data_IF_804807664746
#
_entry.id   IF_804807664746
#
_cell.length_a   1.000
_cell.length_b   1.000
_cell.length_c   1.000
_cell.angle_alpha   90.00
_cell.angle_beta   90.00
_cell.angle_gamma   90.00
#
_symmetry.space_group_name_H-M   'P 1'
#
loop_
_entity.id
_entity.type
_entity.pdbx_description
1 polymer ?
#
# COMPACT_ATOMS: atom_id res chain seq x y z
N UNK A 1 32.75 -38.71 13.88
CA UNK A 1 31.65 -37.75 13.88
C UNK A 1 31.11 -37.14 12.29
N UNK A 2 30.54 -37.77 11.19
CA UNK A 2 30.64 -37.46 9.88
C UNK A 2 29.53 -36.03 9.68
N UNK A 3 30.71 -35.22 9.22
CA UNK A 3 29.94 -33.92 8.31
C UNK A 3 28.78 -34.30 7.62
N UNK A 4 27.51 -34.03 8.41
CA UNK A 4 26.48 -33.62 7.30
C UNK A 4 26.40 -32.76 5.58
N UNK A 5 26.29 -33.56 5.10
CA UNK A 5 26.29 -33.23 3.81
C UNK A 5 25.46 -31.69 3.50
N UNK A 6 26.05 -30.92 2.95
CA UNK A 6 25.62 -29.22 2.88
C UNK A 6 24.29 -30.28 1.53
N UNK A 7 23.09 -30.00 1.19
CA UNK A 7 22.12 -30.19 0.32
C UNK A 7 22.50 -29.51 -0.63
N UNK A 8 23.28 -29.22 -1.94
CA UNK A 8 23.53 -28.73 -2.89
C UNK A 8 21.84 -27.59 -3.21
N UNK A 9 22.24 -26.58 -3.27
CA UNK A 9 21.38 -25.71 -3.77
C UNK A 9 21.01 -25.88 -5.40
N UNK A 10 19.90 -26.67 -5.48
CA UNK A 10 19.42 -27.30 -6.83
C UNK A 10 19.48 -25.65 -7.81
N UNK A 11 20.00 -25.62 -9.19
CA UNK A 11 20.00 -24.31 -10.02
C UNK A 11 18.37 -24.22 -10.28
N UNK A 12 17.96 -22.92 -9.25
CA UNK A 12 16.94 -22.44 -9.65
C UNK A 12 16.21 -22.19 -10.91
N UNK A 13 17.45 -22.23 -12.23
CA UNK A 13 17.39 -21.88 -13.20
C UNK A 13 16.10 -22.58 -13.97
N UNK A 14 16.07 -24.26 -13.63
CA UNK A 14 15.55 -25.43 -14.51
C UNK A 14 14.05 -25.00 -13.93
N UNK A 15 13.63 -24.56 -13.23
CA UNK A 15 12.18 -23.72 -13.01
C UNK A 15 11.48 -22.95 -14.11
N UNK A 16 12.61 -21.76 -14.29
CA UNK A 16 12.50 -20.73 -14.95
C UNK A 16 12.19 -21.65 -16.45
N UNK A 17 13.54 -22.39 -17.19
CA UNK A 17 13.38 -22.91 -18.30
C UNK A 17 12.25 -23.70 -18.43
N UNK A 18 11.68 -24.54 -17.74
CA UNK A 18 10.54 -25.36 -17.85
C UNK A 18 9.07 -24.82 -18.01
N UNK A 19 8.68 -23.64 -16.99
CA UNK A 19 7.55 -22.99 -16.90
C UNK A 19 7.74 -21.80 -18.70
N UNK A 20 8.88 -21.39 -18.92
CA UNK A 20 8.95 -20.80 -19.87
C UNK A 20 8.89 -21.71 -21.23
N UNK A 21 9.03 -22.59 -21.45
CA UNK A 21 8.78 -24.11 -22.43
C UNK A 21 7.31 -24.75 -22.02
N UNK A 22 7.10 -25.29 -21.64
CA UNK A 22 6.06 -26.03 -21.02
C UNK A 22 4.75 -25.24 -20.41
N UNK A 23 4.98 -23.95 -19.46
CA UNK A 23 4.07 -23.88 -18.72
C UNK A 23 3.29 -24.06 -17.67
N UNK A 24 2.18 -24.50 -17.64
CA UNK A 24 1.42 -25.50 -16.54
C UNK A 24 1.69 -26.46 -16.99
N UNK A 25 1.30 -26.91 -16.12
CA UNK A 25 1.12 -28.86 -15.92
C UNK A 25 -0.90 -29.13 -16.47
N UNK A 26 -1.17 -29.31 -17.35
CA UNK A 26 -2.34 -29.32 -17.79
C UNK A 26 -3.66 -30.21 -16.54
N UNK A 27 -2.58 -31.70 -16.27
CA UNK A 27 -3.49 -32.53 -15.60
C UNK A 27 -3.41 -31.90 -13.91
N UNK A 28 -2.13 -31.56 -13.37
CA UNK A 28 -1.86 -31.27 -12.18
C UNK A 28 -2.87 -29.62 -11.70
N UNK A 29 -2.82 -29.08 -12.91
CA UNK A 29 -3.41 -27.65 -13.06
C UNK A 29 -5.01 -27.86 -12.39
N UNK A 30 -5.94 -28.47 -13.50
CA UNK A 30 -6.73 -28.77 -13.44
C UNK A 30 -6.88 -29.53 -12.55
N UNK A 31 -6.81 -30.50 -11.96
CA UNK A 31 -7.15 -31.06 -10.72
C UNK A 31 -6.98 -30.31 -9.57
N UNK A 32 -5.68 -29.55 -9.70
CA UNK A 32 -5.94 -28.76 -8.13
C UNK A 32 -6.48 -27.47 -8.28
N UNK A 33 -6.86 -27.19 -9.26
CA UNK A 33 -7.71 -26.20 -9.40
C UNK A 33 -9.48 -26.28 -9.12
N UNK A 34 -9.24 -27.62 -9.74
CA UNK A 34 -11.32 -28.21 -9.25
C UNK A 34 -11.27 -28.29 -7.61
N UNK A 35 -9.95 -28.98 -7.22
CA UNK A 35 -9.97 -28.91 -5.40
C UNK A 35 -9.89 -27.59 -4.89
N UNK A 36 -8.92 -26.77 -4.83
CA UNK A 36 -8.83 -25.78 -4.05
C UNK A 36 -9.44 -24.39 -4.39
N UNK A 37 -9.84 -24.67 -5.81
CA UNK A 37 -11.02 -23.21 -5.98
C UNK A 37 -12.35 -23.41 -5.22
N UNK A 38 -12.96 -24.28 -5.05
CA UNK A 38 -14.41 -24.31 -3.90
C UNK A 38 -13.65 -23.99 -2.74
N UNK A 39 -12.71 -24.45 -2.06
CA UNK A 39 -12.35 -24.46 -0.71
C UNK A 39 -11.77 -23.54 -0.77
N UNK A 40 -10.86 -22.66 -1.53
CA UNK A 40 -10.78 -20.85 -1.03
C UNK A 40 -11.95 -20.72 -0.93
N UNK A 41 -13.35 -20.45 -2.26
CA UNK A 41 -14.05 -19.65 -2.15
C UNK A 41 -15.28 -19.57 -0.60
N UNK A 42 -15.29 -21.16 0.09
CA UNK A 42 -15.64 -21.01 0.67
C UNK A 42 -15.08 -20.45 1.79
N UNK A 43 -14.02 -21.08 2.15
CA UNK A 43 -12.91 -20.77 3.47
C UNK A 43 -12.72 -19.75 3.77
N UNK A 44 -12.48 -18.58 2.50
CA UNK A 44 -12.36 -17.64 2.38
C UNK A 44 -13.89 -16.49 2.82
N UNK A 45 -14.57 -17.09 2.46
CA UNK A 45 -16.09 -15.91 1.53
C UNK A 45 -15.55 -15.45 0.78
N UNK A 46 -15.22 -15.88 -0.41
CA UNK A 46 -14.02 -14.85 -1.54
C UNK A 46 -15.15 -14.38 -2.55
N UNK A 47 -14.89 -13.23 -2.52
CA UNK A 47 -15.97 -12.00 -3.68
C UNK A 47 -15.20 -11.24 -4.53
N UNK A 48 -15.55 -11.63 -5.83
CA UNK A 48 -14.35 -11.34 -6.88
C UNK A 48 -15.46 -10.31 -7.71
N UNK A 49 -15.16 -8.89 -8.05
CA UNK A 49 -15.60 -7.91 -8.52
C UNK A 49 -15.06 -7.92 -9.95
N UNK A 50 -15.79 -7.58 -11.05
CA UNK A 50 -14.81 -7.04 -12.30
C UNK A 50 -14.44 -7.62 -12.84
N UNK A 51 -14.44 -9.72 -12.80
CA UNK A 51 -13.76 -10.22 -13.38
C UNK A 51 -13.68 -10.73 -14.48
N UNK A 52 -14.75 -10.44 -15.34
CA UNK A 52 -15.29 -10.12 -17.03
C UNK A 52 -13.86 -8.84 -17.79
N UNK A 53 -13.73 -8.15 -16.30
CA UNK A 53 -12.42 -7.08 -16.85
C UNK A 53 -11.06 -7.55 -17.38
N UNK A 54 -10.87 -9.11 -16.92
CA UNK A 54 -9.67 -9.80 -17.70
C UNK A 54 -10.13 -10.79 -18.75
N UNK A 55 -9.07 -9.92 -20.06
CA UNK A 55 -9.28 -10.93 -21.36
C UNK A 55 -9.40 -12.42 -20.93
N UNK A 56 -9.69 -12.89 -21.60
CA UNK A 56 -10.05 -14.36 -22.38
C UNK A 56 -9.03 -14.89 -23.08
N UNK A 57 -8.11 -13.86 -23.94
CA UNK A 57 -7.24 -14.48 -24.99
C UNK A 57 -5.69 -13.50 -24.65
N UNK A 58 -5.14 -13.34 -25.16
CA UNK A 58 -3.68 -12.30 -25.76
C UNK A 58 -3.30 -12.61 -24.28
N UNK A 59 -2.10 -11.67 -24.27
CA UNK A 59 -1.41 -11.27 -23.23
C UNK A 59 -1.65 -10.64 -22.11
N UNK A 60 -1.85 -11.14 -20.84
CA UNK A 60 -2.57 -10.15 -19.51
C UNK A 60 -1.73 -9.88 -18.94
N UNK A 61 -1.11 -8.81 -18.71
CA UNK A 61 -0.54 -8.83 -16.93
C UNK A 61 -1.07 -8.03 -15.96
N UNK A 62 -1.52 -9.09 -15.04
CA UNK A 62 -1.96 -8.37 -13.43
C UNK A 62 -1.40 -7.63 -12.80
N UNK A 63 -1.66 -6.20 -12.78
CA UNK A 63 -0.73 -5.47 -11.49
C UNK A 63 -1.77 -5.32 -10.23
N UNK A 64 -1.54 -6.09 -9.18
CA UNK A 64 -1.98 -6.05 -7.71
C UNK A 64 -1.23 -5.56 -6.74
N UNK A 65 -1.49 -5.07 -5.29
CA UNK A 65 -1.49 -4.94 -4.49
C UNK A 65 -1.11 -6.47 -3.60
N UNK A 66 0.02 -6.15 -2.73
CA UNK A 66 0.38 -7.70 -2.15
C UNK A 66 0.02 -7.66 -0.54
N UNK A 67 -1.02 -8.36 0.29
CA UNK A 67 -1.14 -8.17 1.53
C UNK A 67 -0.69 -9.82 2.14
N UNK A 68 -0.99 -10.71 1.40
CA UNK A 68 -0.71 -11.74 2.20
C UNK A 68 0.10 -12.78 1.13
N UNK A 69 0.50 -14.13 1.48
CA UNK A 69 1.32 -14.90 0.71
C UNK A 69 0.37 -15.89 -0.03
N UNK A 70 -1.09 -15.81 0.09
CA UNK A 70 -2.38 -16.22 -0.56
C UNK A 70 -2.55 -15.52 -1.67
N UNK A 71 -2.14 -14.04 -1.98
CA UNK A 71 -2.88 -13.16 -2.68
C UNK A 71 -2.42 -13.79 -4.34
N UNK A 72 -1.63 -14.71 -4.67
CA UNK A 72 -1.39 -14.99 -5.95
C UNK A 72 -2.59 -16.49 -6.29
N UNK A 73 -2.68 -16.78 -5.31
CA UNK A 73 -3.66 -18.19 -5.33
C UNK A 73 -5.60 -17.56 -5.33
N UNK A 74 -5.54 -16.93 -4.36
CA UNK A 74 -6.71 -15.97 -4.54
C UNK A 74 -7.07 -15.30 -5.84
N UNK A 75 -6.32 -15.11 -6.65
CA UNK A 75 -6.57 -13.90 -7.82
C UNK A 75 -6.76 -14.75 -8.62
N UNK A 76 -5.31 -16.01 -8.68
CA UNK A 76 -5.95 -17.64 -9.64
C UNK A 76 -6.84 -17.77 -10.00
N UNK A 77 -7.59 -18.20 -8.73
CA UNK A 77 -8.71 -18.70 -8.01
C UNK A 77 -10.15 -18.03 -8.88
N UNK A 78 -10.21 -16.45 -9.10
CA UNK A 78 -10.83 -15.41 -9.64
C UNK A 78 -11.20 -15.42 -11.22
N UNK A 79 -9.37 -15.73 -11.92
CA UNK A 79 -9.55 -15.70 -13.60
C UNK A 79 -9.34 -16.87 -14.05
N UNK A 80 -10.24 -16.88 -15.15
CA UNK A 80 -10.34 -18.30 -16.00
C UNK A 80 -10.03 -19.20 -16.18
N UNK A 81 -8.26 -18.23 -16.62
CA UNK A 81 -7.32 -18.86 -17.42
C UNK A 81 -5.91 -19.39 -16.71
N UNK A 82 -5.17 -19.71 -16.87
CA UNK A 82 -3.94 -20.25 -16.19
C UNK A 82 -3.14 -19.16 -15.71
N UNK A 83 -2.83 -19.04 -14.50
CA UNK A 83 -2.61 -17.07 -14.01
C UNK A 83 -0.95 -18.22 -13.50
N UNK A 84 0.27 -16.73 -14.04
CA UNK A 84 1.86 -17.16 -13.76
C UNK A 84 2.14 -16.23 -12.47
N UNK A 85 2.66 -16.46 -11.97
CA UNK A 85 3.05 -15.37 -10.35
C UNK A 85 4.58 -15.61 -10.02
N UNK A 86 4.68 -14.80 -9.96
CA UNK A 86 6.24 -14.76 -9.50
C UNK A 86 6.30 -15.02 -7.60
N UNK A 87 7.49 -16.12 -7.33
CA UNK A 87 7.53 -16.90 -5.86
C UNK A 87 8.69 -16.88 -5.61
N UNK A 88 8.78 -16.67 -4.05
CA UNK A 88 9.89 -16.38 -3.22
C UNK A 88 10.81 -18.42 -3.56
N UNK A 89 12.31 -17.51 -3.66
CA UNK A 89 13.16 -18.90 -3.77
C UNK A 89 13.05 -19.96 -2.72
N UNK A 90 12.96 -19.17 -1.42
CA UNK A 90 12.66 -20.66 -0.59
C UNK A 90 12.21 -21.62 -0.88
N UNK A 91 10.67 -21.04 -1.52
CA UNK A 91 9.36 -22.26 -1.11
C UNK A 91 9.79 -23.44 -2.59
N UNK A 92 11.23 -23.03 -3.14
CA UNK A 92 11.74 -24.31 -3.94
C UNK A 92 13.07 -24.48 -3.65
N UNK A 93 13.25 -24.95 -2.51
CA UNK A 93 14.24 -25.35 -1.57
C UNK A 93 13.88 -27.08 -1.58
N UNK A 94 12.55 -27.27 -1.46
CA UNK A 94 11.96 -28.44 -1.19
C UNK A 94 11.71 -29.04 -2.93
N UNK A 95 12.15 -30.21 -3.91
CA UNK A 95 12.16 -30.57 -5.12
C UNK A 95 10.66 -30.68 -5.13
N UNK A 96 9.83 -31.31 -4.27
CA UNK A 96 8.39 -31.49 -4.32
C UNK A 96 7.95 -30.37 -4.61
N UNK A 97 7.83 -29.71 -3.56
CA UNK A 97 6.77 -28.61 -3.47
C UNK A 97 7.45 -27.60 -4.63
N UNK A 98 8.65 -27.44 -4.92
CA UNK A 98 9.12 -26.49 -6.22
C UNK A 98 8.21 -27.38 -7.07
N UNK A 99 8.84 -28.62 -7.58
CA UNK A 99 8.20 -28.91 -9.13
C UNK A 99 6.31 -28.93 -8.95
N UNK A 100 5.75 -28.95 -7.75
CA UNK A 100 4.48 -28.51 -7.68
C UNK A 100 4.02 -27.51 -7.72
N UNK A 101 4.63 -26.29 -7.04
CA UNK A 101 3.56 -24.42 -7.44
C UNK A 101 4.44 -24.61 -8.93
N UNK A 102 5.53 -25.10 -9.37
CA UNK A 102 6.32 -24.56 -10.97
C UNK A 102 4.89 -25.08 -11.97
N UNK A 103 4.42 -26.71 -11.53
CA UNK A 103 3.64 -27.05 -12.24
C UNK A 103 1.75 -26.16 -12.41
N UNK A 104 1.85 -25.89 -11.02
CA UNK A 104 0.66 -24.55 -10.62
C UNK A 104 0.83 -23.07 -11.77
N UNK A 105 2.24 -23.09 -12.13
CA UNK A 105 2.23 -21.46 -12.40
C UNK A 105 3.47 -20.58 -11.85
N UNK A 106 3.95 -21.68 -10.33
CA UNK A 106 4.59 -20.53 -9.93
C UNK A 106 6.13 -20.67 -10.56
N UNK A 107 6.91 -19.19 -10.71
CA UNK A 107 8.61 -19.00 -10.75
C UNK A 107 9.57 -18.57 -9.73
N UNK A 108 10.60 -19.18 -9.41
CA UNK A 108 11.37 -18.11 -8.09
C UNK A 108 11.78 -16.93 -8.67
N UNK A 109 12.38 -16.59 -7.28
CA UNK A 109 12.70 -14.82 -7.36
C UNK A 109 13.39 -14.97 -6.17
N UNK A 110 14.43 -14.32 -6.16
CA UNK A 110 16.20 -14.04 -5.06
C UNK A 110 15.39 -12.30 -4.93
N UNK A 111 14.68 -11.92 -3.71
CA UNK A 111 14.81 -10.49 -3.30
C UNK A 111 16.23 -10.08 -2.91
N UNK A 112 16.20 -8.29 -3.63
CA UNK A 112 17.24 -8.01 -3.42
C UNK A 112 18.38 -7.64 -4.59
N UNK A 113 18.70 -8.64 -5.12
CA UNK A 113 19.07 -8.00 -6.88
C UNK A 113 18.33 -8.07 -7.69
N UNK A 114 18.49 -7.35 -8.56
CA UNK A 114 17.46 -6.99 -9.98
C UNK A 114 17.85 -8.24 -10.40
N UNK A 115 16.91 -8.46 -10.25
CA UNK A 115 16.44 -10.50 -10.53
C UNK A 115 15.93 -10.26 -12.00
N UNK A 116 17.06 -10.11 -13.19
CA UNK A 116 16.55 -10.63 -14.93
C UNK A 116 15.77 -11.66 -14.69
N UNK A 117 15.98 -12.71 -14.37
CA UNK A 117 15.43 -14.02 -14.98
C UNK A 117 13.81 -14.13 -14.55
N UNK A 118 13.48 -13.49 -13.41
CA UNK A 118 11.92 -13.46 -13.26
C UNK A 118 11.23 -12.45 -14.30
N UNK A 119 12.28 -11.86 -14.43
CA UNK A 119 11.56 -10.14 -15.43
C UNK A 119 11.33 -10.98 -16.89
N UNK A 120 12.54 -11.76 -17.27
CA UNK A 120 12.74 -12.38 -18.51
C UNK A 120 11.65 -13.45 -18.77
N UNK A 121 11.60 -14.37 -17.25
CA UNK A 121 10.16 -15.37 -17.89
C UNK A 121 9.09 -14.90 -18.04
N UNK A 122 8.67 -13.72 -17.22
CA UNK A 122 7.40 -12.76 -17.02
C UNK A 122 7.10 -12.34 -18.43
N UNK A 123 8.39 -11.98 -19.51
CA UNK A 123 8.15 -11.20 -20.63
C UNK A 123 7.87 -12.53 -21.49
N UNK A 124 8.63 -13.34 -21.31
CA UNK A 124 8.52 -14.80 -22.39
C UNK A 124 6.94 -15.24 -22.17
N UNK A 125 6.40 -15.50 -20.65
CA UNK A 125 5.33 -16.22 -20.75
C UNK A 125 4.28 -15.02 -21.05
N UNK A 126 3.87 -13.65 -21.12
CA UNK A 126 3.40 -12.36 -21.76
C UNK A 126 3.54 -12.78 -23.27
N UNK A 127 4.10 -13.02 -24.16
CA UNK A 127 4.83 -12.66 -25.35
C UNK A 127 4.01 -14.13 -25.95
N UNK A 128 3.95 -15.17 -25.01
CA UNK A 128 3.38 -16.40 -25.64
C UNK A 128 1.78 -16.59 -25.09
N UNK A 129 1.12 -15.31 -24.94
CA UNK A 129 -0.12 -15.17 -24.47
C UNK A 129 -0.70 -15.29 -23.37
N UNK A 130 0.22 -15.38 -22.40
CA UNK A 130 -0.12 -15.92 -21.09
C UNK A 130 -0.70 -14.98 -19.82
N UNK A 131 -1.24 -15.30 -18.92
CA UNK A 131 -1.61 -14.33 -17.71
C UNK A 131 -0.41 -14.33 -16.46
N UNK A 132 0.03 -13.38 -16.39
CA UNK A 132 1.49 -13.00 -15.39
C UNK A 132 0.43 -12.16 -14.09
N UNK A 133 1.45 -12.46 -13.14
CA UNK A 133 0.47 -11.28 -12.15
C UNK A 133 1.83 -10.80 -11.54
N UNK A 134 2.00 -9.40 -10.94
CA UNK A 134 3.12 -8.95 -10.56
C UNK A 134 2.72 -8.01 -9.37
N UNK A 135 3.24 -7.79 -8.31
CA UNK A 135 3.12 -6.95 -7.18
C UNK A 135 4.15 -5.98 -7.25
N UNK A 136 3.38 -4.83 -7.91
CA UNK A 136 4.54 -3.38 -7.93
C UNK A 136 5.40 -3.04 -6.56
N UNK A 137 4.33 -3.69 -5.45
CA UNK A 137 5.45 -3.09 -4.31
C UNK A 137 6.45 -4.42 -3.91
N UNK A 138 6.67 -5.18 -4.70
CA UNK A 138 7.79 -5.86 -4.49
C UNK A 138 8.12 -6.56 -3.05
N UNK A 139 6.71 -6.14 -2.12
CA UNK A 139 7.40 -6.91 -1.02
C UNK A 139 5.08 -7.14 -0.27
N UNK A 140 5.23 -7.70 0.57
CA UNK A 140 4.09 -7.73 1.10
C UNK A 140 3.94 -6.63 2.26
N UNK A 141 2.81 -5.46 1.90
CA UNK A 141 2.38 -5.10 2.88
C UNK A 141 1.15 -4.80 3.86
N UNK A 142 1.46 -5.30 4.86
CA UNK A 142 0.23 -5.54 6.10
C UNK A 142 -0.19 -5.03 6.62
N UNK A 143 -0.17 -3.76 6.71
CA UNK A 143 -1.02 -2.19 7.24
C UNK A 143 -0.65 -1.49 6.24
N UNK A 144 -1.53 -0.39 6.94
CA UNK A 144 -1.30 0.79 6.11
C UNK A 144 -1.91 0.63 4.81
N UNK A 145 -1.77 2.34 4.02
CA UNK A 145 -2.13 2.19 2.59
C UNK A 145 -0.74 1.68 1.80
N UNK A 146 -1.53 1.46 0.90
CA UNK A 146 -0.26 0.56 -0.43
C UNK A 146 0.92 1.37 -0.46
N UNK A 147 2.05 1.04 -0.77
CA UNK A 147 3.45 1.60 -0.90
C UNK A 147 3.72 2.31 -2.71
N UNK A 148 4.60 3.02 -2.91
CA UNK A 148 5.25 3.01 -3.91
C UNK A 148 5.86 1.77 -5.07
N UNK A 149 5.51 2.37 -6.42
CA UNK A 149 5.31 0.90 -6.93
C UNK A 149 6.74 1.02 -7.51
N UNK A 150 7.35 -0.35 -7.66
CA UNK A 150 8.80 -0.60 -8.59
C UNK A 150 8.21 -0.43 -10.27
N UNK A 151 9.21 0.12 -10.84
CA UNK A 151 9.08 0.65 -12.37
C UNK A 151 8.72 -1.39 -13.39
N UNK A 152 8.92 -2.13 -12.76
CA UNK A 152 8.76 -3.52 -13.23
C UNK A 152 7.59 -3.78 -13.92
N UNK A 153 6.53 -3.55 -13.70
CA UNK A 153 5.07 -3.48 -14.26
C UNK A 153 5.12 -2.90 -15.45
N UNK A 154 5.86 -1.86 -15.53
CA UNK A 154 5.58 -0.61 -17.01
C UNK A 154 6.77 -1.05 -17.69
N UNK A 155 7.39 -1.81 -17.24
CA UNK A 155 8.47 -1.95 -18.19
C UNK A 155 8.09 -3.41 -18.70
N UNK A 156 7.52 -4.40 -18.25
CA UNK A 156 6.67 -5.22 -18.81
C UNK A 156 5.15 -4.64 -19.83
N UNK A 157 4.69 -3.87 -19.34
CA UNK A 157 4.07 -3.75 -20.24
C UNK A 157 4.00 -3.00 -21.61
N UNK A 158 5.07 -2.11 -21.90
CA UNK A 158 5.81 -1.62 -22.41
C UNK A 158 6.80 -2.60 -23.58
N UNK A 159 7.39 -3.50 -23.08
CA UNK A 159 8.14 -4.75 -23.80
C UNK A 159 7.27 -5.73 -24.68
N UNK A 160 6.20 -5.75 -23.85
CA UNK A 160 5.17 -7.14 -23.94
C UNK A 160 3.85 -6.91 -25.34
N UNK A 161 3.79 -5.03 -25.02
CA UNK A 161 2.15 -4.69 -25.17
C UNK A 161 0.85 -5.57 -24.47
N UNK A 162 1.09 -6.51 -23.42
CA UNK A 162 0.46 -6.72 -22.88
C UNK A 162 -0.96 -5.98 -22.20
N UNK A 163 -1.94 -6.75 -22.17
CA UNK A 163 -3.32 -5.73 -21.40
C UNK A 163 -2.73 -5.34 -19.99
N UNK A 164 -2.91 -4.61 -19.37
CA UNK A 164 -2.34 -4.59 -17.52
C UNK A 164 -3.94 -4.64 -17.08
N UNK A 165 -4.03 -5.57 -16.37
CA UNK A 165 -5.47 -5.19 -15.44
C UNK A 165 -4.95 -5.11 -14.08
N UNK A 166 -5.15 -3.58 -13.31
CA UNK A 166 -5.39 -3.56 -12.23
C UNK A 166 -6.34 -3.96 -11.35
N UNK A 167 -5.65 -5.00 -10.40
CA UNK A 167 -6.45 -5.53 -9.17
C UNK A 167 -6.23 -5.26 -8.01
N UNK A 168 -6.86 -5.51 -6.76
CA UNK A 168 -6.90 -5.10 -5.64
C UNK A 168 -7.45 -6.41 -4.76
N UNK A 169 -6.71 -6.72 -3.74
CA UNK A 169 -6.69 -7.59 -2.77
C UNK A 169 -6.79 -7.39 -1.27
N UNK A 170 -8.09 -7.35 -0.36
CA UNK A 170 -8.04 -7.09 0.72
C UNK A 170 -8.60 -8.33 1.35
N UNK A 171 -8.42 -8.02 2.60
CA UNK A 171 -8.88 -9.26 4.11
C UNK A 171 -7.63 -10.45 4.00
N UNK A 172 -7.08 -10.51 3.01
CA UNK A 172 -6.30 -11.54 3.02
C UNK A 172 -4.74 -11.47 4.15
N UNK A 173 -4.98 -10.33 4.43
CA UNK A 173 -3.76 -9.99 5.61
C UNK A 173 -4.24 -10.78 6.79
N UNK A 174 -5.37 -10.93 6.94
CA UNK A 174 -6.19 -11.44 8.41
C UNK A 174 -6.12 -13.14 8.17
N UNK A 175 -5.72 -13.81 7.13
CA UNK A 175 -5.96 -15.05 6.87
C UNK A 175 -4.62 -15.98 7.56
N UNK A 176 -3.57 -15.10 8.10
CA UNK A 176 -2.33 -15.66 8.53
C UNK A 176 -2.34 -15.20 10.03
N UNK A 177 -1.90 -16.54 10.92
CA UNK A 177 -1.62 -16.02 12.57
C UNK A 177 -0.69 -17.27 12.67
N UNK A 178 0.48 -16.71 12.74
CA UNK A 178 1.74 -17.86 12.89
C UNK A 178 1.69 -18.77 11.60
N UNK A 179 1.19 -19.92 11.75
CA UNK A 179 1.57 -21.29 11.21
C UNK A 179 0.68 -21.34 10.49
N UNK A 180 -0.83 -21.34 11.11
CA UNK A 180 -2.46 -21.31 10.78
C UNK A 180 -2.79 -20.23 9.73
N UNK A 181 -3.52 -21.22 8.97
CA UNK A 181 -4.58 -20.21 7.99
C UNK A 181 -6.41 -20.24 8.87
N UNK A 182 -6.52 -18.96 8.42
CA UNK A 182 -7.54 -18.97 9.35
C UNK A 182 -8.56 -18.43 8.30
N UNK A 183 -10.07 -19.27 8.42
CA UNK A 183 -11.32 -18.26 7.82
C UNK A 183 -11.55 -16.64 7.76
N UNK A 184 -11.18 -15.89 6.82
CA UNK A 184 -11.10 -14.74 6.43
C UNK A 184 -12.39 -13.69 5.41
N UNK A 185 -13.28 -13.31 5.37
CA UNK A 185 -13.53 -12.63 4.22
C UNK A 185 -12.59 -11.83 3.71
N UNK A 186 -12.27 -12.52 2.48
CA UNK A 186 -11.20 -11.54 1.45
C UNK A 186 -12.25 -11.38 -0.39
N UNK A 187 -11.69 -10.34 -0.25
CA UNK A 187 -12.63 -9.24 -1.28
C UNK A 187 -11.44 -9.44 -2.51
N UNK A 188 -11.45 -9.60 -4.01
CA UNK A 188 -10.67 -8.55 -4.75
C UNK A 188 -11.97 -8.06 -5.82
N UNK A 189 -11.14 -7.09 -6.18
CA UNK A 189 -11.12 -6.16 -7.27
C UNK A 189 -11.05 -6.05 -8.68
N UNK A 190 -11.14 -6.62 -10.17
CA UNK A 190 -10.63 -5.97 -10.94
C UNK A 190 -10.44 -4.61 -12.13
N UNK A 191 -10.60 -4.07 -12.26
CA UNK A 191 -10.31 -2.84 -12.91
C UNK A 191 -10.15 -3.11 -14.56
N UNK A 192 -10.85 -1.95 -15.53
CA UNK A 192 -10.86 -2.49 -16.99
C UNK A 192 -9.43 -2.49 -17.04
N UNK A 193 -8.89 -3.54 -18.27
CA UNK A 193 -7.13 -3.24 -18.99
C UNK A 193 -6.92 -2.53 -19.37
N UNK A 194 -5.55 -1.82 -19.60
CA UNK A 194 -4.76 -0.70 -19.69
C UNK A 194 -4.33 -1.10 -20.94
N UNK A 195 -4.20 -0.24 -21.78
CA UNK A 195 -2.70 -0.86 -23.38
C UNK A 195 -2.04 0.36 -23.01
N UNK A 196 -0.71 -0.21 -23.53
CA UNK A 196 0.09 0.73 -23.61
C UNK A 196 1.34 0.39 -25.01
N UNK A 197 1.38 1.41 -25.92
CA UNK A 197 2.20 0.91 -26.62
C UNK A 197 3.29 -0.12 -26.50
N UNK A 198 3.64 -1.34 -27.83
CA UNK A 198 5.24 -1.86 -27.69
C UNK A 198 6.34 -1.04 -27.80
N UNK A 199 7.04 -1.35 -27.38
CA UNK A 199 8.57 -0.47 -27.32
C UNK A 199 9.89 -1.60 -26.89
N UNK A 200 10.47 -1.44 -28.27
CA UNK A 200 11.79 -2.37 -28.08
C UNK A 200 13.07 -1.18 -26.91
N UNK A 201 13.33 -2.17 -26.36
CA UNK A 201 14.40 -1.65 -25.17
C UNK A 201 13.39 -0.49 -24.47
N UNK A 202 12.65 -0.33 -24.11
CA UNK A 202 12.13 0.90 -23.01
C UNK A 202 12.96 1.38 -22.20
N UNK A 203 13.38 3.03 -22.15
CA UNK A 203 14.04 3.33 -21.12
C UNK A 203 13.09 3.48 -19.92
N UNK A 204 14.30 3.43 -18.29
CA UNK A 204 13.86 3.03 -17.14
C UNK A 204 12.90 4.81 -16.55
N UNK A 205 13.50 5.53 -17.23
CA UNK A 205 11.94 6.75 -17.08
C UNK A 205 10.55 6.37 -17.59
N UNK A 206 10.98 5.98 -18.76
CA UNK A 206 9.48 5.51 -19.76
C UNK A 206 8.68 4.31 -19.05
N UNK A 207 9.09 3.73 -18.41
CA UNK A 207 8.70 2.52 -17.80
C UNK A 207 8.16 3.05 -15.76
N UNK A 208 9.02 4.04 -15.67
CA UNK A 208 8.49 4.64 -14.67
C UNK A 208 6.94 5.24 -14.39
N UNK A 209 7.12 6.31 -15.48
CA UNK A 209 6.04 6.77 -16.21
C UNK A 209 4.87 5.85 -16.62
N UNK A 210 4.96 4.53 -17.78
CA UNK A 210 3.72 3.91 -17.28
C UNK A 210 3.33 3.13 -16.68
N UNK A 211 4.36 3.06 -15.15
CA UNK A 211 3.99 2.41 -14.01
C UNK A 211 3.43 3.78 -13.00
N UNK A 212 3.46 4.81 -13.63
CA UNK A 212 2.41 6.28 -12.16
C UNK A 212 1.44 6.13 -13.10
N UNK A 213 1.23 5.61 -14.77
CA UNK A 213 0.00 5.59 -14.82
C UNK A 213 -1.23 4.43 -14.51
N UNK A 214 -0.29 3.15 -14.31
CA UNK A 214 -0.98 1.81 -14.06
C UNK A 214 -1.25 1.74 -12.61
N UNK A 215 -0.34 2.13 -11.62
CA UNK A 215 -0.58 2.16 -9.71
C UNK A 215 -1.80 2.96 -9.54
N UNK A 216 -2.02 4.54 -9.95
CA UNK A 216 -3.36 5.12 -9.26
C UNK A 216 -4.75 4.27 -9.93
N UNK A 217 -4.63 3.59 -10.99
CA UNK A 217 -5.79 2.59 -11.31
C UNK A 217 -5.81 1.36 -10.12
N UNK A 218 -4.33 0.95 -9.85
CA UNK A 218 -4.95 -0.25 -8.59
C UNK A 218 -5.24 -0.08 -7.57
N UNK A 219 -4.81 1.39 -7.23
CA UNK A 219 -4.65 1.83 -5.96
C UNK A 219 -6.55 2.39 -5.85
N UNK A 220 -7.38 2.93 -7.25
CA UNK A 220 -8.83 3.24 -6.84
C UNK A 220 -9.50 1.62 -6.50
N UNK A 221 -8.88 0.70 -7.46
CA UNK A 221 -9.67 -0.60 -6.69
C UNK A 221 -9.70 -0.97 -5.24
N UNK A 222 -8.12 -0.75 -4.63
CA UNK A 222 -7.47 -1.16 -3.51
C UNK A 222 -9.15 -0.24 -1.95
N UNK A 223 -9.35 1.64 -2.71
CA UNK A 223 -9.86 2.22 -1.92
C UNK A 223 -11.46 2.02 -2.16
N UNK A 224 -11.75 1.94 -3.59
CA UNK A 224 -13.64 1.46 -3.78
C UNK A 224 -13.36 0.15 -2.68
N UNK A 225 -12.15 -1.19 -2.46
CA UNK A 225 -12.58 -1.88 -1.45
C UNK A 225 -12.58 -1.81 -0.36
N UNK A 226 -12.72 -0.46 0.16
CA UNK A 226 -12.32 -0.01 1.56
C UNK A 226 -10.47 0.44 2.51
N UNK A 227 -9.98 -0.11 1.14
CA UNK A 227 -8.11 0.17 1.50
C UNK A 227 -8.29 1.64 1.60
N UNK A 228 -7.02 1.80 2.95
CA UNK A 228 -6.63 2.91 3.11
C UNK A 228 -5.95 3.82 2.03
N UNK A 229 -6.77 4.85 1.57
CA UNK A 229 -5.94 5.95 0.74
C UNK A 229 -4.42 6.30 1.63
N UNK A 230 -3.26 6.62 0.81
CA UNK A 230 -2.11 7.60 1.19
C UNK A 230 -2.79 8.87 1.98
N UNK A 231 -2.19 9.17 2.87
CA UNK A 231 -2.18 10.52 3.62
C UNK A 231 -1.95 11.28 2.51
N UNK A 232 -2.51 12.28 1.59
CA UNK A 232 -2.35 13.77 0.99
C UNK A 232 -2.68 15.40 1.57
N UNK A 233 -3.45 15.26 2.62
CA UNK A 233 -3.26 16.28 2.93
C UNK A 233 -3.88 16.36 4.70
N UNK A 234 -3.31 16.98 5.24
CA UNK A 234 -2.90 17.12 7.03
C UNK A 234 -3.35 18.81 7.08
N UNK A 235 -4.13 18.55 8.05
CA UNK A 235 -4.17 19.72 9.13
C UNK A 235 -3.60 19.67 10.58
N UNK A 236 -3.18 20.80 10.88
CA UNK A 236 -2.16 20.95 11.97
C UNK A 236 -3.10 21.92 12.65
N UNK A 237 -4.05 21.51 13.84
CA UNK A 237 -4.41 22.29 15.15
C UNK A 237 -3.25 22.37 15.79
N UNK A 238 -3.12 23.56 16.34
CA UNK A 238 -2.63 24.68 17.03
C UNK A 238 -0.77 24.79 16.27
N UNK A 239 -0.83 26.49 16.20
CA UNK A 239 0.97 26.79 15.55
C UNK A 239 1.32 27.38 16.84
N UNK A 240 0.85 26.18 17.60
CA UNK A 240 2.91 26.05 18.79
C UNK A 240 3.87 25.84 18.28
N UNK A 241 4.72 25.21 19.16
CA UNK A 241 6.04 24.53 18.87
C UNK A 241 6.28 23.40 18.25
N UNK A 242 5.28 22.75 19.04
CA UNK A 242 5.15 21.24 17.66
C UNK A 242 4.69 21.26 16.78
N UNK A 243 3.31 22.18 16.94
CA UNK A 243 2.45 21.95 15.36
C UNK A 243 3.14 22.54 14.27
N UNK A 244 4.19 23.61 14.78
CA UNK A 244 4.95 24.29 13.93
C UNK A 244 6.00 23.22 13.27
N UNK A 245 6.86 22.81 14.14
CA UNK A 245 7.43 21.62 13.34
C UNK A 245 7.07 20.55 12.84
N UNK A 246 5.96 19.77 13.38
CA UNK A 246 4.79 19.01 12.51
C UNK A 246 4.37 19.20 10.75
N UNK A 247 3.68 20.64 11.09
CA UNK A 247 3.54 21.25 10.11
C UNK A 247 4.41 21.12 8.94
N UNK A 248 5.81 21.68 9.26
CA UNK A 248 7.13 21.48 8.41
C UNK A 248 7.50 20.21 8.20
N UNK A 249 7.64 19.55 8.79
CA UNK A 249 7.91 17.77 8.41
C UNK A 249 6.49 17.24 7.65
N UNK A 250 5.68 17.34 7.57
CA UNK A 250 4.39 16.66 7.09
C UNK A 250 4.40 17.25 6.04
N UNK A 251 4.89 18.39 5.59
CA UNK A 251 4.93 19.18 4.11
C UNK A 251 5.97 18.82 3.40
N UNK A 252 7.26 18.37 4.17
CA UNK A 252 8.83 18.23 3.42
C UNK A 252 8.63 16.46 3.53
N UNK A 253 7.84 15.56 4.22
CA UNK A 253 7.20 14.67 3.52
C UNK A 253 6.45 14.48 2.50
N UNK A 254 5.51 15.43 1.91
CA UNK A 254 5.13 15.39 0.46
C UNK A 254 3.30 15.97 0.66
N UNK A 255 3.17 16.29 2.09
CA UNK A 255 1.91 16.01 2.51
C UNK A 255 1.68 17.95 1.91
N UNK A 256 0.38 17.94 1.77
CA UNK A 256 -0.58 19.48 1.75
C UNK A 256 -1.12 19.67 3.10
N UNK A 257 0.22 20.56 3.52
CA UNK A 257 -0.67 21.17 4.88
C UNK A 257 -1.28 22.15 5.37
N UNK A 258 -1.92 22.41 5.67
CA UNK A 258 -2.84 23.95 5.95
C UNK A 258 -2.50 23.78 8.19
N UNK A 259 -1.82 24.61 8.49
CA UNK A 259 -1.26 25.16 9.77
C UNK A 259 -2.41 26.09 10.79
N UNK A 260 -2.89 25.67 11.24
CA UNK A 260 -3.91 25.67 12.42
C UNK A 260 -3.85 27.04 13.56
N UNK A 261 -3.55 28.47 13.54
CA UNK A 261 -3.66 29.35 14.28
C UNK A 261 -4.65 29.47 15.12
N UNK A 262 -4.22 29.95 16.38
CA UNK A 262 -5.64 30.38 17.50
C UNK A 262 -6.39 31.37 17.04
N UNK A 263 -5.68 32.64 16.09
CA UNK A 263 -6.32 33.72 15.90
C UNK A 263 -6.47 33.94 14.53
N UNK A 264 -6.81 34.73 13.77
CA UNK A 264 -6.62 35.03 12.44
C UNK A 264 -5.61 36.54 12.41
N UNK A 265 -5.38 37.19 13.31
CA UNK A 265 -3.97 37.75 13.54
C UNK A 265 -2.74 37.06 13.56
N UNK A 266 -2.83 35.66 14.48
CA UNK A 266 -1.32 35.23 14.69
C UNK A 266 -1.21 34.61 13.10
N UNK A 267 -2.40 33.80 12.52
CA UNK A 267 -2.30 33.29 11.35
C UNK A 267 -1.71 34.16 10.00
N UNK A 268 -2.29 35.51 10.24
CA UNK A 268 -1.72 36.40 9.25
C UNK A 268 -0.43 36.78 9.07
N UNK A 269 0.06 37.37 10.52
CA UNK A 269 1.82 37.12 10.87
C UNK A 269 2.38 36.28 10.45
N UNK A 270 1.87 35.06 10.70
CA UNK A 270 2.74 33.68 10.74
C UNK A 270 2.77 33.57 8.78
N UNK A 271 2.01 33.42 8.07
CA UNK A 271 1.37 33.38 7.06
C UNK A 271 2.68 34.46 5.55
N UNK A 272 2.95 36.09 6.71
CA UNK A 272 3.12 36.81 5.62
C UNK A 272 5.02 36.13 6.51
N UNK A 273 5.22 36.38 7.61
CA UNK A 273 6.88 35.91 7.95
C UNK A 273 7.62 34.84 7.77
N UNK A 274 6.72 33.60 7.75
CA UNK A 274 6.74 32.49 7.25
C UNK A 274 7.79 31.82 8.26
N UNK A 275 7.63 32.53 9.77
CA UNK A 275 8.60 32.02 10.86
C UNK A 275 7.88 32.13 12.27
N UNK A 276 7.80 31.41 12.89
CA UNK A 276 7.16 31.07 14.34
C UNK A 276 8.58 31.65 15.73
N UNK A 277 8.93 32.82 15.76
CA UNK A 277 10.17 32.82 16.29
C UNK A 277 9.74 33.01 17.56
N UNK A 278 8.36 33.40 18.18
CA UNK A 278 8.10 33.08 19.64
C UNK A 278 7.82 31.77 20.08
N UNK A 279 7.62 30.78 19.36
CA UNK A 279 7.59 29.28 19.72
C UNK A 279 8.22 28.16 18.97
N UNK A 280 8.87 28.31 17.94
CA UNK A 280 10.16 27.59 17.50
C UNK A 280 10.57 28.47 16.33
N UNK A 281 11.93 29.15 17.24
CA UNK A 281 12.43 29.95 16.10
C UNK A 281 13.88 29.37 15.76
N UNK A 282 13.94 30.19 14.71
CA UNK A 282 15.22 29.60 13.47
C UNK A 282 14.55 28.36 12.18
N UNK A 283 13.34 28.05 12.79
CA UNK A 283 12.70 27.20 12.02
C UNK A 283 11.66 28.17 10.76
N UNK A 284 12.30 28.23 9.83
CA UNK A 284 10.95 28.55 8.29
C UNK A 284 10.11 28.22 8.34
N UNK A 285 8.80 27.80 7.94
CA UNK A 285 7.75 27.15 7.28
C UNK A 285 8.24 26.74 6.02
N UNK A 286 7.77 25.62 5.00
CA UNK A 286 7.99 25.49 4.05
C UNK A 286 6.87 25.99 3.16
N UNK A 287 7.14 26.70 2.26
CA UNK A 287 5.87 27.59 1.47
C UNK A 287 5.17 26.75 1.18
N UNK A 288 4.85 25.77 0.68
CA UNK A 288 3.66 24.96 0.65
C UNK A 288 2.68 24.21 1.97
N UNK A 289 3.05 24.91 2.98
CA UNK A 289 2.14 24.85 4.03
C UNK A 289 1.27 26.40 4.17
N UNK A 290 0.22 25.93 3.70
CA UNK A 290 -0.67 26.73 4.23
C UNK A 290 -0.91 27.02 5.70
N UNK A 291 -1.41 28.82 6.13
CA UNK A 291 -1.68 29.24 7.51
C UNK A 291 -3.03 29.64 7.38
N UNK A 292 -3.87 29.46 8.33
CA UNK A 292 -4.99 30.15 8.58
C UNK A 292 -5.16 29.85 10.18
N UNK A 293 -6.64 30.44 10.19
CA UNK A 293 -7.38 29.88 11.54
C UNK A 293 -7.99 29.04 11.53
N UNK A 294 -8.11 28.22 12.57
CA UNK A 294 -8.35 26.56 12.61
C UNK A 294 -10.24 27.11 12.32
N UNK A 295 -10.67 28.48 13.08
CA UNK A 295 -12.11 28.44 12.32
C UNK A 295 -12.12 28.40 11.09
N UNK A 296 -11.04 28.59 10.13
CA UNK A 296 -11.32 28.80 8.73
C UNK A 296 -10.89 27.23 8.28
N UNK A 297 -10.27 26.50 8.94
CA UNK A 297 -9.76 25.26 8.05
C UNK A 297 -10.87 24.42 7.44
N UNK A 298 -10.60 24.02 6.35
CA UNK A 298 -11.74 23.44 5.70
C UNK A 298 -11.65 21.56 5.96
N UNK A 299 -11.47 21.05 7.05
CA UNK A 299 -11.46 19.43 7.46
C UNK A 299 -11.81 18.63 6.97
N UNK A 300 -12.89 18.80 6.04
CA UNK A 300 -14.47 17.47 5.58
C UNK A 300 -12.94 17.03 4.84
N UNK A 301 -12.04 17.28 3.75
CA UNK A 301 -11.42 17.19 2.88
C UNK A 301 -9.64 16.33 3.42
N UNK A 302 -9.89 16.37 4.48
CA UNK A 302 -8.29 16.09 5.21
C UNK A 302 -7.97 14.77 5.70
N UNK A 303 -6.74 13.97 5.34
CA UNK A 303 -6.73 12.79 5.55
C UNK A 303 -6.07 12.89 7.30
N UNK A 304 -5.41 13.39 7.48
CA UNK A 304 -4.82 13.21 9.02
C UNK A 304 -4.66 14.90 9.45
N UNK A 305 -6.18 14.60 10.72
CA UNK A 305 -6.01 16.31 11.60
C UNK A 305 -4.75 16.01 12.77
N UNK A 306 -3.64 16.61 12.93
CA UNK A 306 -3.20 16.58 14.36
C UNK A 306 -3.43 17.58 15.04
N UNK A 307 -3.70 17.41 16.18
CA UNK A 307 -4.08 18.15 17.39
C UNK A 307 -2.98 18.38 18.13
N UNK A 308 -2.17 19.68 17.95
CA UNK A 308 -1.10 19.72 18.20
C UNK A 308 -1.32 20.95 20.10
N UNK A 309 -1.87 20.91 20.30
CA UNK A 309 -2.62 21.82 21.63
C UNK A 309 -1.76 21.58 22.38
N UNK A 310 -1.46 22.10 24.06
CA UNK A 310 -1.58 21.85 25.36
C UNK A 310 -3.00 21.03 25.38
N UNK A 311 -2.71 20.15 26.95
CA UNK A 311 -3.27 19.15 26.81
C UNK A 311 -4.43 19.78 27.99
N UNK A 312 -3.90 21.36 28.39
CA UNK A 312 -5.08 21.87 28.95
C UNK A 312 -6.06 23.02 27.84
N UNK A 313 -5.61 23.14 26.78
CA UNK A 313 -5.81 23.62 25.84
C UNK A 313 -7.10 22.45 24.48
N UNK A 314 -6.68 20.94 25.04
CA UNK A 314 -7.32 20.23 23.98
C UNK A 314 -9.08 20.25 23.89
N UNK A 315 -10.03 20.64 25.43
CA UNK A 315 -11.13 20.02 25.10
C UNK A 315 -11.80 21.46 23.91
N UNK A 316 -11.21 22.35 24.38
CA UNK A 316 -11.43 23.68 23.77
C UNK A 316 -11.09 23.61 22.03
N UNK A 317 -9.84 22.77 21.44
CA UNK A 317 -9.80 22.13 19.94
C UNK A 317 -10.47 21.31 19.54
N UNK A 318 -10.83 20.27 20.53
CA UNK A 318 -11.52 18.95 20.48
C UNK A 318 -12.93 19.96 19.73
N UNK A 319 -13.85 20.64 20.99
CA UNK A 319 -14.80 21.72 20.61
C UNK A 319 -14.86 22.29 19.21
N UNK A 320 -13.63 23.17 18.86
CA UNK A 320 -13.63 23.56 17.31
C UNK A 320 -13.31 22.92 16.45
N UNK A 321 -13.25 21.35 16.24
CA UNK A 321 -13.09 20.84 15.39
C UNK A 321 -14.11 19.68 15.34
N UNK A 322 -14.52 19.33 16.58
CA UNK A 322 -15.52 17.84 16.31
C UNK A 322 -16.50 17.48 15.58
N UNK A 323 -17.65 18.48 14.88
CA UNK A 323 -18.57 18.54 13.48
C UNK A 323 -17.57 18.25 12.28
N UNK A 324 -16.63 18.90 12.14
CA UNK A 324 -15.97 19.10 11.07
C UNK A 324 -15.04 18.10 10.59
N UNK A 325 -14.60 17.29 11.44
CA UNK A 325 -13.56 16.45 11.04
C UNK A 325 -14.64 14.71 11.07
N UNK A 326 -14.01 14.19 9.45
CA UNK A 326 -14.59 13.49 8.91
C UNK A 326 -14.33 11.70 9.34
N UNK A 327 -15.54 11.29 8.81
CA UNK A 327 -15.30 9.69 9.22
C UNK A 327 -13.95 8.69 8.62
N UNK A 328 -13.60 9.31 7.70
CA UNK A 328 -12.43 8.68 6.61
C UNK A 328 -11.23 9.45 7.08
N UNK A 329 -10.91 10.52 8.16
CA UNK A 329 -10.02 11.55 8.66
C UNK A 329 -9.32 10.80 9.86
N UNK A 330 -7.87 10.38 10.15
CA UNK A 330 -7.30 9.80 11.00
C UNK A 330 -6.80 10.87 12.33
N UNK A 331 -6.59 11.04 13.40
CA UNK A 331 -6.55 11.91 14.55
C UNK A 331 -5.27 11.45 15.47
N UNK A 332 -4.09 12.21 14.71
CA UNK A 332 -2.75 12.59 15.81
C UNK A 332 -3.04 13.16 16.82
N UNK A 333 -2.98 12.99 18.04
CA UNK A 333 -2.32 13.47 19.16
C UNK A 333 -1.48 13.46 19.59
N UNK A 334 -0.58 14.88 19.77
CA UNK A 334 0.64 14.76 20.03
C UNK A 334 0.44 15.75 21.57
N UNK A 335 -0.67 16.15 22.13
CA UNK A 335 -0.51 16.87 23.31
C UNK A 335 -0.04 15.41 24.42
N UNK A 336 0.82 16.67 25.45
CA UNK A 336 1.44 15.82 26.63
C UNK A 336 0.23 16.21 27.81
N UNK A 337 0.66 15.02 28.47
CA UNK A 337 -0.23 15.12 30.00
C UNK A 337 -1.38 14.58 29.77
N UNK A 338 -2.46 15.66 30.94
CA UNK A 338 -3.47 14.75 31.00
C UNK A 338 -4.87 16.13 30.50
N UNK A 339 -5.81 15.47 29.74
CA UNK A 339 -6.96 15.86 29.26
C UNK A 339 -7.66 16.17 30.83
N UNK A 340 -8.32 17.47 30.88
CA UNK A 340 -9.36 17.98 31.98
C UNK A 340 -10.69 17.43 31.19
N UNK A 341 -11.91 17.35 32.11
CA UNK A 341 -11.47 17.72 33.90
C UNK A 341 -11.41 16.54 34.17
N UNK A 342 -11.55 15.50 33.71
CA UNK A 342 -11.82 13.84 34.42
C UNK A 342 -10.17 13.20 34.25
N UNK A 343 -8.75 13.86 34.06
CA UNK A 343 -7.42 13.76 33.82
C UNK A 343 -7.48 12.47 33.19
N UNK A 344 -7.93 12.59 31.95
CA UNK A 344 -7.78 11.27 30.99
C UNK A 344 -6.50 11.65 29.91
N UNK A 345 -6.10 10.30 29.43
CA UNK A 345 -4.94 10.30 28.49
C UNK A 345 -5.56 11.22 26.90
N UNK A 346 -5.10 12.29 26.91
CA UNK A 346 -5.34 12.88 25.57
C UNK A 346 -6.33 12.05 24.29
N UNK A 347 -5.49 11.04 23.94
CA UNK A 347 -5.92 10.01 22.80
C UNK A 347 -7.08 9.56 23.08
N UNK A 348 -7.60 9.10 24.41
CA UNK A 348 -9.05 8.74 25.28
C UNK A 348 -10.16 9.72 24.60
N UNK A 349 -9.57 11.00 26.05
CA UNK A 349 -10.02 12.19 25.48
C UNK A 349 -11.24 12.25 24.35
N UNK A 350 -9.87 12.33 23.48
CA UNK A 350 -10.12 12.26 21.37
C UNK A 350 -11.03 11.19 20.76
N UNK A 351 -10.74 10.43 21.63
CA UNK A 351 -11.28 8.87 20.89
C UNK A 351 -13.04 9.05 21.18
N UNK A 352 -13.31 9.14 22.37
CA UNK A 352 -14.94 9.54 22.65
C UNK A 352 -15.30 10.49 22.24
N UNK A 353 -14.77 11.34 21.73
CA UNK A 353 -15.61 12.41 21.22
C UNK A 353 -15.39 12.98 19.84
N UNK A 354 -14.18 12.86 19.34
CA UNK A 354 -14.46 12.78 17.68
C UNK A 354 -15.07 11.39 17.08
N UNK A 355 -15.61 11.71 15.62
CA UNK A 355 -15.94 10.52 14.78
C UNK A 355 -15.12 10.25 13.55
N UNK A 356 -14.07 9.87 14.07
CA UNK A 356 -12.71 9.32 13.26
C UNK A 356 -12.66 8.26 12.65
N UNK A 357 -12.01 7.57 11.77
CA UNK A 357 -11.17 6.63 11.05
C UNK A 357 -10.90 5.90 12.42
N UNK A 358 -9.72 6.68 13.41
CA UNK A 358 -8.95 6.35 14.29
C UNK A 358 -7.83 7.08 15.18
N UNK A 359 -7.79 7.03 16.07
CA UNK A 359 -7.00 7.89 17.01
C UNK A 359 -5.16 7.29 17.13
N UNK A 360 -4.30 7.72 17.12
CA UNK A 360 -3.32 7.81 17.28
C UNK A 360 -2.85 8.86 18.05
N UNK A 361 -1.32 8.40 18.99
CA UNK A 361 -0.80 9.37 19.93
C UNK A 361 0.74 8.99 19.15
N UNK A 362 1.41 10.54 19.15
CA UNK A 362 2.95 10.47 19.33
C UNK A 362 3.21 10.55 20.25
N UNK A 363 4.19 8.75 20.69
CA UNK A 363 5.18 9.58 22.23
C UNK A 363 6.13 9.85 21.79
N UNK A 364 7.03 10.89 20.98
CA UNK A 364 8.32 11.72 21.57
C UNK A 364 8.04 12.77 20.17
N UNK A 365 9.28 13.67 19.90
CA UNK A 365 9.86 13.51 20.79
C UNK A 365 9.93 14.57 21.90
N UNK A 366 10.85 14.94 22.48
CA UNK A 366 10.87 15.72 24.06
C UNK A 366 10.37 17.19 23.89
N UNK A 367 11.47 17.71 22.50
CA UNK A 367 11.35 19.21 22.13
C UNK A 367 10.68 19.00 21.01
N UNK A 368 10.04 20.32 20.39
CA UNK A 368 10.00 20.46 18.65
C UNK A 368 10.97 20.43 18.26
N UNK A 369 12.34 21.41 18.57
CA UNK A 369 13.45 21.30 18.09
C UNK A 369 13.74 19.43 17.09
N UNK A 370 13.69 18.96 18.08
CA UNK A 370 14.15 17.35 17.75
C UNK A 370 13.31 16.61 16.31
N UNK A 371 12.64 17.25 16.06
CA UNK A 371 11.25 16.94 15.38
C UNK A 371 12.26 17.27 13.63
N UNK A 372 12.66 18.57 13.63
CA UNK A 372 12.83 19.48 12.25
C UNK A 372 14.14 19.10 11.97
#
# INVERSE_FOLDING_TARGET
>A
MPRRRLLRSRDLSVYHERIRRRGVHPIVYWVARAVLVPLIRVWFRLEGVGRDHVPGTGPVLVASNHRSFLDPFVLGSLVRRPMYFVAKQELFRNPINGWFLNCLGAFPVCRGASDSEALITSRVLLERGRVVTVFPEGTRVRTGSLREPRRGVGRLALETGAQVVPAAVIGSERARRGWRIRACRVRVRFGRALTFPRVEAPSPRLAEEVTARIWPCVRLQWEWLGGLPPLRRAAVVGAGSMGTALAAVLARAGLEVELGCRTRQQAQELARSRKNDRYLPGVRLPDAVAVSSVADIELAGVDLVVLAVPSEALPQAVAAVGDRVGRRSAVLVVSKGLAGPLGTVPSHYVGERLRTRGVACLAGPAHARETV
#
